data_IF_725050773373
#
_entry.id   IF_725050773373
#
_cell.length_a   1.000
_cell.length_b   1.000
_cell.length_c   1.000
_cell.angle_alpha   90.00
_cell.angle_beta   90.00
_cell.angle_gamma   90.00
#
_symmetry.space_group_name_H-M   'P 1'
#
loop_
_entity.id
_entity.type
_entity.pdbx_description
1 polymer ?
#
# COMPACT_ATOMS: atom_id res chain seq x y z
N UNK A 1 5.04 -39.97 -38.12
CA UNK A 1 4.82 -40.11 -36.27
C UNK A 1 6.42 -39.14 -35.63
N UNK A 2 6.13 -38.12 -36.30
CA UNK A 2 7.01 -37.01 -35.16
C UNK A 2 5.98 -36.34 -34.05
N UNK A 3 6.90 -36.80 -32.65
CA UNK A 3 5.88 -36.44 -31.58
C UNK A 3 6.73 -34.85 -31.38
N UNK A 4 6.41 -33.59 -31.65
CA UNK A 4 6.81 -32.50 -30.66
C UNK A 4 6.84 -32.36 -29.47
N UNK A 5 7.82 -32.41 -28.42
CA UNK A 5 7.85 -32.63 -27.64
C UNK A 5 7.65 -30.43 -27.08
N UNK A 6 6.43 -30.32 -26.59
CA UNK A 6 6.10 -29.39 -26.25
C UNK A 6 6.53 -29.18 -24.74
N UNK A 7 7.77 -28.66 -24.19
CA UNK A 7 8.02 -28.43 -23.33
C UNK A 7 7.16 -27.03 -22.65
N UNK A 8 6.25 -26.77 -22.33
CA UNK A 8 5.45 -26.07 -21.39
C UNK A 8 6.36 -25.39 -20.28
N UNK A 9 7.41 -24.76 -20.11
CA UNK A 9 7.78 -24.36 -18.48
C UNK A 9 7.04 -23.25 -18.15
N UNK A 10 5.82 -24.04 -17.08
CA UNK A 10 5.23 -23.74 -16.41
C UNK A 10 6.46 -22.99 -15.03
N UNK A 11 6.27 -21.60 -15.59
CA UNK A 11 6.75 -20.43 -14.47
C UNK A 11 5.73 -20.27 -13.29
N UNK A 12 6.58 -21.36 -12.36
CA UNK A 12 5.35 -20.54 -11.24
C UNK A 12 5.61 -19.58 -10.57
N UNK A 13 4.90 -18.42 -10.86
CA UNK A 13 5.11 -17.16 -10.23
C UNK A 13 4.52 -17.57 -8.67
N UNK A 14 5.50 -17.50 -7.50
CA UNK A 14 5.00 -17.42 -6.46
C UNK A 14 4.60 -16.17 -6.07
N UNK A 15 3.25 -16.32 -5.75
CA UNK A 15 2.48 -14.96 -5.17
C UNK A 15 2.71 -15.13 -3.74
N UNK A 16 3.40 -14.38 -2.77
CA UNK A 16 3.23 -14.07 -1.70
C UNK A 16 2.36 -13.28 -1.25
N UNK A 17 1.37 -13.82 -1.47
CA UNK A 17 0.04 -13.30 -0.52
C UNK A 17 0.49 -12.57 0.87
N UNK A 18 -0.08 -11.13 0.72
CA UNK A 18 -0.11 -10.35 1.86
C UNK A 18 -0.69 -11.40 3.37
N UNK A 19 -0.35 -11.48 4.48
CA UNK A 19 -0.90 -12.14 5.42
C UNK A 19 -1.68 -11.03 6.20
N UNK A 20 -2.98 -11.94 6.57
CA UNK A 20 -4.02 -10.98 7.52
C UNK A 20 -3.22 -10.23 8.56
N UNK A 21 -2.99 -8.96 8.95
CA UNK A 21 -2.73 -7.70 9.34
C UNK A 21 -1.29 -7.11 8.75
N UNK A 22 -1.11 -7.48 7.59
CA UNK A 22 0.04 -6.86 7.12
C UNK A 22 -0.27 -5.11 6.50
N UNK A 23 0.50 -4.17 6.44
CA UNK A 23 0.30 -3.30 5.72
C UNK A 23 -0.98 -2.25 5.89
N UNK A 24 -1.59 -2.46 7.36
CA UNK A 24 -2.85 -1.69 7.77
C UNK A 24 -2.82 -0.53 7.50
N UNK A 25 -2.11 0.43 7.96
CA UNK A 25 -1.90 1.33 7.57
C UNK A 25 -2.42 1.87 6.18
N UNK A 26 -1.37 1.24 5.28
CA UNK A 26 -1.33 1.41 3.66
C UNK A 26 -2.37 0.91 2.93
N UNK A 27 -2.90 0.06 3.24
CA UNK A 27 -4.45 -0.64 2.97
C UNK A 27 -5.50 0.22 3.66
N UNK A 28 -6.42 0.67 4.97
CA UNK A 28 -6.54 1.26 5.40
C UNK A 28 -6.63 2.80 4.46
N UNK A 29 -5.19 3.27 4.12
CA UNK A 29 -5.00 4.82 4.15
C UNK A 29 -5.40 4.78 2.43
N UNK A 30 -5.10 3.85 1.39
CA UNK A 30 -5.30 4.06 0.25
C UNK A 30 -6.46 3.55 -0.35
N UNK A 31 -7.76 2.55 0.76
CA UNK A 31 -8.73 2.42 0.77
C UNK A 31 -9.35 4.14 0.77
N UNK A 32 -9.20 4.44 1.79
CA UNK A 32 -10.04 5.41 2.04
C UNK A 32 -9.38 6.80 1.07
N UNK A 33 -8.24 6.66 0.71
CA UNK A 33 -8.06 7.83 -0.57
C UNK A 33 -9.21 7.51 -1.98
N UNK A 34 -9.27 6.25 -1.90
CA UNK A 34 -9.87 5.50 -3.53
C UNK A 34 -11.25 5.84 -3.45
N UNK A 35 -12.19 6.00 -2.25
CA UNK A 35 -13.70 6.12 -1.86
C UNK A 35 -13.30 7.88 -1.88
N UNK A 36 -12.74 8.64 -1.87
CA UNK A 36 -13.04 9.94 -2.24
C UNK A 36 -12.82 10.24 -3.51
N UNK A 37 -11.84 9.07 -4.65
CA UNK A 37 -11.42 9.33 -6.13
C UNK A 37 -13.18 9.55 -6.96
N UNK A 38 -12.97 10.71 -7.45
CA UNK A 38 -14.36 10.20 -8.65
C UNK A 38 -14.14 9.97 -10.08
N UNK A 39 -15.41 9.20 -10.52
CA UNK A 39 -15.20 8.23 -11.55
C UNK A 39 -14.35 9.48 -13.13
N UNK A 40 -14.25 10.24 -12.65
CA UNK A 40 -13.44 11.18 -14.16
C UNK A 40 -11.82 11.01 -13.09
N UNK A 41 -11.74 11.28 -12.17
CA UNK A 41 -9.96 11.24 -11.52
C UNK A 41 -9.29 10.42 -11.84
N UNK A 42 -10.64 9.01 -11.81
CA UNK A 42 -9.80 7.31 -11.87
C UNK A 42 -9.06 7.17 -13.38
N UNK A 43 -9.50 8.07 -14.33
CA UNK A 43 -9.26 7.81 -15.34
C UNK A 43 -7.71 8.34 -16.06
N UNK A 44 -7.36 9.51 -15.07
CA UNK A 44 -6.58 10.22 -15.13
C UNK A 44 -4.92 9.66 -14.10
N UNK A 45 -3.75 9.07 -14.25
CA UNK A 45 -2.79 9.09 -13.32
C UNK A 45 -2.25 10.47 -12.70
N UNK A 46 -2.04 11.18 -13.35
CA UNK A 46 -1.91 12.67 -12.95
C UNK A 46 -2.77 13.38 -12.08
N UNK A 47 -4.33 13.24 -12.68
CA UNK A 47 -5.31 13.52 -11.53
C UNK A 47 -5.26 12.83 -10.09
N UNK A 48 -5.16 11.39 -10.37
CA UNK A 48 -4.78 10.74 -8.88
C UNK A 48 -3.49 11.22 -7.76
N UNK A 49 -2.60 11.74 -8.57
CA UNK A 49 -1.31 12.13 -7.96
C UNK A 49 -1.97 13.81 -7.33
N UNK A 50 -2.53 14.02 -8.15
CA UNK A 50 -2.60 15.58 -7.52
C UNK A 50 -3.82 15.87 -6.31
N UNK A 51 -4.78 14.76 -6.59
CA UNK A 51 -5.99 13.92 -5.53
C UNK A 51 -5.04 13.79 -4.47
N UNK A 52 -4.22 12.66 -4.94
CA UNK A 52 -3.03 12.21 -4.22
C UNK A 52 -2.55 13.40 -2.88
N UNK A 53 -2.00 14.25 -3.38
CA UNK A 53 -1.07 15.40 -2.58
C UNK A 53 -2.58 16.22 -1.79
N UNK A 54 -3.30 16.42 -2.54
CA UNK A 54 -4.46 17.39 -1.48
C UNK A 54 -5.26 16.38 -0.76
N UNK A 55 -5.35 15.39 -0.33
CA UNK A 55 -5.76 14.32 0.37
C UNK A 55 -4.71 14.09 1.36
N UNK A 56 -3.62 13.91 1.11
CA UNK A 56 -2.39 14.27 2.70
C UNK A 56 -2.07 15.20 3.00
N UNK A 57 -2.50 16.89 2.69
CA UNK A 57 -2.92 17.74 2.98
C UNK A 57 -3.91 17.86 3.94
N UNK A 58 -5.16 17.04 4.14
CA UNK A 58 -6.09 16.87 5.21
C UNK A 58 -5.95 15.73 6.12
N UNK A 59 -4.77 14.63 5.59
CA UNK A 59 -4.95 13.55 6.60
C UNK A 59 -4.09 14.39 8.34
N UNK A 60 -4.68 13.56 8.96
CA UNK A 60 -4.48 13.54 10.51
C UNK A 60 -3.13 13.05 10.64
N UNK A 61 -2.64 14.24 11.54
CA UNK A 61 -1.07 13.72 11.86
C UNK A 61 -1.14 12.41 12.88
N UNK A 62 -0.18 11.82 12.18
CA UNK A 62 0.02 10.46 12.61
C UNK A 62 0.69 9.34 11.74
N UNK A 63 0.13 8.31 11.72
CA UNK A 63 0.42 7.07 10.64
C UNK A 63 0.33 7.18 9.19
N UNK A 64 -0.61 8.06 8.97
CA UNK A 64 -1.28 8.21 8.05
C UNK A 64 -0.55 9.29 7.25
N UNK A 65 -0.32 10.52 8.08
CA UNK A 65 1.15 11.69 7.44
C UNK A 65 2.16 10.97 7.11
N UNK A 66 2.60 9.77 8.01
CA UNK A 66 3.90 9.24 8.00
C UNK A 66 3.85 8.54 6.52
N UNK A 67 2.99 7.84 6.31
CA UNK A 67 2.51 7.21 4.94
C UNK A 67 2.14 8.16 3.60
N UNK A 68 1.79 9.51 3.89
CA UNK A 68 1.75 10.27 2.87
C UNK A 68 3.07 10.76 2.36
N UNK A 69 4.29 10.72 3.30
CA UNK A 69 5.73 11.24 3.38
C UNK A 69 6.37 10.35 2.24
N UNK A 70 6.46 8.87 3.10
CA UNK A 70 6.86 7.72 2.08
C UNK A 70 6.38 7.47 0.62
N UNK A 71 5.35 8.38 0.47
CA UNK A 71 4.40 8.16 -1.36
C UNK A 71 4.91 9.04 -1.87
N UNK A 72 5.31 9.91 -1.33
CA UNK A 72 5.49 11.40 -1.99
C UNK A 72 4.11 12.76 -2.44
N UNK A 73 3.57 12.45 -1.34
CA UNK A 73 2.28 12.83 -1.23
C UNK A 73 2.07 14.27 -0.43
N UNK A 74 3.34 14.45 -0.08
CA UNK A 74 3.52 16.03 0.46
C UNK A 74 4.95 16.48 -0.17
N UNK A 75 5.16 18.03 -0.14
CA UNK A 75 6.51 18.84 -0.82
C UNK A 75 7.48 18.49 -0.53
N UNK A 76 7.94 18.19 1.00
CA UNK A 76 8.58 17.82 1.96
C UNK A 76 9.40 16.05 1.46
N UNK A 77 8.66 15.54 0.61
CA UNK A 77 8.92 13.96 0.67
C UNK A 77 10.05 14.11 -0.66
N UNK A 78 10.87 13.10 -0.60
CA UNK A 78 12.17 13.28 -1.73
C UNK A 78 11.86 11.88 -2.35
N UNK A 79 10.55 11.45 -2.35
CA UNK A 79 10.06 10.00 -3.14
C UNK A 79 9.51 10.47 -4.33
N UNK A 80 9.78 9.86 -5.39
CA UNK A 80 8.91 9.75 -6.24
C UNK A 80 8.37 8.45 -7.10
N UNK A 81 7.36 7.61 -5.63
CA UNK A 81 7.03 6.17 -5.52
C UNK A 81 5.67 6.64 -6.21
N UNK A 82 5.26 7.47 -5.98
CA UNK A 82 3.68 7.88 -6.22
C UNK A 82 2.70 7.11 -7.24
N UNK A 83 3.41 7.43 -8.59
CA UNK A 83 3.42 6.53 -9.88
C UNK A 83 3.12 5.34 -9.46
N UNK A 84 3.51 4.52 -8.50
CA UNK A 84 3.48 2.98 -8.28
C UNK A 84 2.05 3.20 -7.35
N UNK A 85 1.55 3.99 -6.82
CA UNK A 85 -0.03 4.26 -6.48
C UNK A 85 -0.89 4.27 -7.92
N UNK A 86 -0.55 5.38 -8.71
CA UNK A 86 -1.69 6.24 -9.59
C UNK A 86 -1.77 5.65 -10.84
N UNK A 87 -0.52 4.63 -10.98
CA UNK A 87 -1.42 3.86 -12.32
C UNK A 87 -1.81 2.37 -11.59
N UNK A 88 -1.65 2.27 -10.45
CA UNK A 88 -1.99 0.61 -10.04
C UNK A 88 -3.78 1.03 -9.56
N UNK A 89 -4.14 2.36 -9.17
CA UNK A 89 -5.69 2.64 -8.85
C UNK A 89 -6.29 2.99 -10.09
N UNK A 90 -5.64 3.55 -11.61
CA UNK A 90 -6.34 4.29 -12.53
C UNK A 90 -7.26 2.86 -13.11
N UNK A 91 -6.37 1.64 -13.42
CA UNK A 91 -7.21 0.44 -13.82
C UNK A 91 -7.45 -0.48 -12.65
N UNK A 92 -8.16 0.50 -11.60
CA UNK A 92 -8.95 -0.51 -10.83
C UNK A 92 -7.96 -1.34 -9.66
N UNK A 93 -6.94 -1.12 -9.92
CA UNK A 93 -6.02 -2.96 -9.09
C UNK A 93 -6.35 -2.70 -7.49
N UNK A 94 -6.97 -4.16 -7.02
CA UNK A 94 -7.41 -4.15 -5.81
C UNK A 94 -6.05 -3.58 -4.98
N UNK A 95 -6.47 -2.96 -3.72
CA UNK A 95 -5.71 -1.76 -2.47
C UNK A 95 -4.09 -3.28 -1.94
N UNK A 96 -5.05 -4.53 -1.48
CA UNK A 96 -3.91 -5.30 -1.25
C UNK A 96 -2.86 -5.37 -2.19
N UNK A 97 -3.24 -5.54 -3.50
CA UNK A 97 -1.82 -5.80 -4.57
C UNK A 97 -1.27 -4.66 -4.83
N UNK A 98 -1.59 -3.47 -4.08
CA UNK A 98 -1.13 -2.24 -4.92
C UNK A 98 0.00 -2.41 -3.12
N UNK A 99 -0.29 -2.35 -1.94
CA UNK A 99 0.51 -2.53 -1.45
C UNK A 99 1.63 -3.87 -0.91
N UNK A 100 1.13 -5.10 -1.55
CA UNK A 100 2.45 -5.64 -1.84
C UNK A 100 3.09 -5.18 -2.69
N UNK A 101 3.09 -4.36 -3.68
CA UNK A 101 3.63 -4.03 -4.81
C UNK A 101 4.91 -3.06 -4.17
N UNK A 102 3.93 -1.77 -3.32
CA UNK A 102 4.58 -0.72 -2.30
C UNK A 102 5.56 -1.45 -1.06
N UNK A 103 5.25 -2.21 -0.84
CA UNK A 103 6.20 -3.27 0.09
C UNK A 103 7.75 -3.54 -0.41
N UNK A 104 7.63 -4.29 -1.88
CA UNK A 104 8.85 -4.45 -2.85
C UNK A 104 10.01 -3.79 -2.87
N UNK A 105 8.87 -1.91 -3.06
CA UNK A 105 9.68 -1.39 -3.12
C UNK A 105 10.39 -0.22 -2.34
N UNK A 106 9.82 -0.54 -1.04
CA UNK A 106 9.96 -0.11 -0.07
C UNK A 106 9.11 -0.68 1.80
N UNK A 107 10.12 -1.41 2.12
CA UNK A 107 9.24 -2.07 3.12
C UNK A 107 8.29 -1.81 4.44
N UNK A 108 9.39 -0.21 4.81
CA UNK A 108 8.99 0.66 5.45
C UNK A 108 7.52 0.74 5.53
N UNK A 109 7.06 1.16 4.08
CA UNK A 109 5.27 1.41 3.89
C UNK A 109 4.42 0.27 4.55
N UNK A 110 4.97 -0.86 4.87
CA UNK A 110 4.22 -1.81 5.01
C UNK A 110 4.35 -2.62 6.97
N UNK A 111 5.42 -1.71 7.47
CA UNK A 111 6.04 -1.90 8.75
C UNK A 111 5.22 -0.85 9.78
N UNK A 112 4.77 0.28 8.85
CA UNK A 112 3.81 1.15 9.03
C UNK A 112 2.55 0.60 10.15
N UNK A 113 2.30 0.63 11.21
CA UNK A 113 0.91 0.06 11.91
C UNK A 113 0.55 1.07 12.83
N UNK A 114 -0.93 1.11 13.29
CA UNK A 114 -1.44 1.42 13.99
C UNK A 114 -0.63 1.36 15.62
N UNK A 115 -0.64 1.84 16.39
CA UNK A 115 -0.38 1.42 17.50
C UNK A 115 -1.11 0.89 18.40
N UNK A 116 -0.96 -0.04 18.51
CA UNK A 116 -2.27 -1.26 19.53
C UNK A 116 -2.15 -0.60 21.04
N UNK A 117 -3.73 0.00 21.06
CA UNK A 117 -3.79 0.41 22.35
C UNK A 117 -4.12 -0.82 23.12
N UNK A 118 -2.81 -1.12 23.74
CA UNK A 118 -2.43 -2.10 25.09
C UNK A 118 -3.31 -1.83 26.16
N UNK A 119 -4.47 -2.38 26.38
CA UNK A 119 -5.28 -2.26 27.33
C UNK A 119 -4.77 -3.51 28.56
N UNK A 120 -3.90 -2.25 29.31
CA UNK A 120 -3.10 -2.64 30.37
C UNK A 120 -3.25 -3.48 31.45
N UNK A 121 -4.85 -3.67 31.02
CA UNK A 121 -5.24 -4.87 32.09
C UNK A 121 -5.58 -6.22 31.28
N UNK A 122 -4.98 -6.32 30.59
CA UNK A 122 -4.91 -8.19 29.82
C UNK A 122 -3.78 -8.67 29.86
N UNK A 123 -2.78 -7.80 29.73
CA UNK A 123 -1.27 -8.16 29.67
C UNK A 123 -0.37 -8.70 30.47
N UNK A 124 -0.59 -10.15 30.46
CA UNK A 124 0.54 -11.08 31.73
C UNK A 124 1.70 -10.62 30.76
N UNK A 125 2.73 -9.55 31.67
CA UNK A 125 4.13 -9.39 31.51
C UNK A 125 5.07 -10.01 31.52
N UNK A 126 4.41 -11.26 31.10
CA UNK A 126 5.70 -12.60 31.17
C UNK A 126 6.09 -13.02 29.81
N UNK A 127 6.02 -11.98 29.12
CA UNK A 127 6.38 -12.13 27.15
C UNK A 127 6.87 -10.80 26.13
N UNK A 128 7.18 -9.46 27.50
CA UNK A 128 8.30 -9.08 26.90
C UNK A 128 10.14 -9.33 27.01
N UNK A 129 10.06 -9.59 25.81
CA UNK A 129 11.53 -9.93 25.85
C UNK A 129 12.28 -8.23 25.52
N UNK A 130 13.54 -8.33 26.51
CA UNK A 130 14.51 -7.03 26.47
C UNK A 130 15.27 -6.72 25.22
#
# INVERSE_FOLDING_TARGET
MIKILISFSLLVCLSNALKKGDCEVCIKTIQNFASQLSETSKKSTTEIENDFKTFCKRVAIGKEQRFCYYMGGDESSATGILSELSKPLSWSMPVEKICEKLKKKDSQICDLRYDKQIDVNTVELKNLKV
#
